data_IF_965393521131
#
_entry.id   IF_965393521131
#
_cell.length_a   1.000
_cell.length_b   1.000
_cell.length_c   1.000
_cell.angle_alpha   90.00
_cell.angle_beta   90.00
_cell.angle_gamma   90.00
#
_symmetry.space_group_name_H-M   'P 1'
#
loop_
_entity.id
_entity.type
_entity.pdbx_description
1 polymer ?
#
# COMPACT_ATOMS: atom_id res chain seq x y z
N UNK A 1 5.52 -57.70 -31.77
CA UNK A 1 4.38 -57.33 -30.48
C UNK A 1 5.05 -55.88 -29.80
N UNK A 2 4.49 -54.63 -30.33
CA UNK A 2 5.25 -53.29 -29.36
C UNK A 2 4.89 -52.75 -28.57
N UNK A 3 5.08 -52.96 -27.24
CA UNK A 3 4.66 -52.12 -26.12
C UNK A 3 4.56 -50.51 -26.56
N UNK A 4 3.57 -49.91 -27.01
CA UNK A 4 3.39 -48.59 -26.99
C UNK A 4 3.28 -47.83 -25.21
N UNK A 5 4.42 -47.97 -24.49
CA UNK A 5 4.25 -47.28 -23.21
C UNK A 5 3.90 -45.66 -23.19
N UNK A 6 2.50 -45.29 -23.23
CA UNK A 6 2.36 -43.97 -23.16
C UNK A 6 2.36 -43.65 -21.83
N UNK A 7 3.31 -42.74 -21.54
CA UNK A 7 3.67 -41.80 -20.25
C UNK A 7 2.68 -40.74 -20.64
N UNK A 8 1.55 -41.01 -19.59
CA UNK A 8 0.35 -40.00 -19.35
C UNK A 8 1.51 -38.99 -18.57
N UNK A 9 1.99 -38.14 -18.56
CA UNK A 9 2.22 -37.09 -17.64
C UNK A 9 0.96 -35.86 -17.64
N UNK A 10 0.58 -36.25 -16.17
CA UNK A 10 0.08 -35.51 -15.79
C UNK A 10 0.68 -34.03 -14.91
N UNK A 11 0.76 -33.02 -15.64
CA UNK A 11 0.92 -32.07 -15.19
C UNK A 11 0.14 -31.64 -14.05
N UNK A 12 0.42 -32.04 -13.01
CA UNK A 12 0.28 -31.15 -11.64
C UNK A 12 0.28 -29.68 -11.94
N UNK A 13 -1.14 -29.18 -12.10
CA UNK A 13 -1.39 -27.64 -11.68
C UNK A 13 -1.48 -27.40 -10.39
N UNK A 14 -0.59 -26.94 -9.66
CA UNK A 14 -0.33 -26.32 -8.72
C UNK A 14 -1.58 -25.28 -8.61
N UNK A 15 -2.16 -25.01 -7.77
CA UNK A 15 -3.62 -23.72 -8.03
C UNK A 15 -2.52 -22.40 -7.44
N UNK A 16 -1.98 -21.29 -8.28
CA UNK A 16 -1.63 -20.47 -7.97
C UNK A 16 -2.39 -19.97 -7.07
N UNK A 17 -2.30 -20.45 -5.22
CA UNK A 17 -2.98 -19.17 -4.42
C UNK A 17 -3.07 -18.13 -5.11
N UNK A 18 -3.03 -17.26 -5.90
CA UNK A 18 -3.61 -15.49 -6.15
C UNK A 18 -4.18 -15.26 -4.28
N UNK A 19 -3.09 -14.48 -4.06
CA UNK A 19 -3.49 -13.85 -2.71
C UNK A 19 -4.19 -13.16 -3.25
N UNK A 20 -5.65 -12.94 -3.11
CA UNK A 20 -6.37 -11.69 -3.33
C UNK A 20 -6.22 -10.52 -2.81
N UNK A 21 -5.78 -9.35 -2.84
CA UNK A 21 -5.41 -8.43 -2.07
C UNK A 21 -7.09 -8.50 -1.17
N UNK A 22 -7.07 -8.56 -0.01
CA UNK A 22 -8.40 -8.45 0.90
C UNK A 22 -8.51 -6.91 0.99
N UNK A 23 -7.70 -6.05 0.39
CA UNK A 23 -8.48 -4.59 0.59
C UNK A 23 -9.23 -4.14 -0.38
N UNK A 24 -10.41 -3.85 0.56
CA UNK A 24 -11.85 -3.69 -0.28
C UNK A 24 -11.23 -2.15 -1.09
N UNK A 25 -11.58 -2.26 -2.47
CA UNK A 25 -11.15 -1.20 -3.80
C UNK A 25 -11.34 0.39 -3.55
N UNK A 26 -12.98 0.39 -2.22
CA UNK A 26 -12.43 1.87 -2.25
C UNK A 26 -11.52 2.17 -1.00
N UNK A 27 -11.32 1.68 0.24
CA UNK A 27 -10.21 2.13 0.61
C UNK A 27 -9.09 2.11 0.47
N UNK A 28 -8.82 0.95 -0.48
CA UNK A 28 -7.59 1.11 -1.67
C UNK A 28 -7.74 2.38 -2.13
N UNK A 29 -8.52 3.13 -3.05
CA UNK A 29 -8.51 4.55 -3.58
C UNK A 29 -8.38 5.60 -2.20
N UNK A 30 -9.11 5.54 -1.23
CA UNK A 30 -9.17 6.39 -0.23
C UNK A 30 -7.54 6.45 -0.04
N UNK A 31 -6.97 5.54 0.48
CA UNK A 31 -5.73 5.51 1.18
C UNK A 31 -4.70 6.35 -0.23
N UNK A 32 -4.96 5.98 -1.88
CA UNK A 32 -4.21 6.56 -2.73
C UNK A 32 -4.35 8.33 -2.61
N UNK A 33 -5.70 8.70 -2.75
CA UNK A 33 -6.24 9.87 -2.38
C UNK A 33 -5.35 10.48 -1.63
N UNK A 34 -5.39 10.07 -0.27
CA UNK A 34 -5.12 10.67 0.88
C UNK A 34 -3.06 10.65 0.71
N UNK A 35 -2.84 9.81 0.77
CA UNK A 35 -1.33 10.26 0.04
C UNK A 35 -0.83 10.72 -0.71
N UNK A 36 -1.22 10.80 -1.53
CA UNK A 36 -1.02 12.08 -3.14
C UNK A 36 -1.64 13.53 -2.27
N UNK A 37 -2.68 13.38 -1.55
CA UNK A 37 -2.65 15.03 -0.71
C UNK A 37 -1.54 15.72 -0.07
N UNK A 38 -1.43 14.27 0.60
CA UNK A 38 0.22 14.55 1.90
C UNK A 38 1.68 14.59 0.60
N UNK A 39 1.44 14.34 -0.03
CA UNK A 39 2.32 14.40 -1.18
C UNK A 39 2.50 15.61 -1.72
N UNK A 40 1.25 16.31 -2.23
CA UNK A 40 1.11 18.23 -2.54
C UNK A 40 0.71 17.88 -3.10
N UNK A 41 -0.17 17.07 -3.56
CA UNK A 41 -1.62 17.15 -4.62
C UNK A 41 -1.22 15.68 -5.80
N UNK A 42 -2.13 16.17 -6.69
CA UNK A 42 -2.35 15.06 -7.48
C UNK A 42 -1.67 15.26 -8.67
N UNK A 43 -0.32 14.07 -8.62
CA UNK A 43 0.33 13.93 -9.65
C UNK A 43 0.96 12.79 -10.10
N UNK A 44 0.96 12.31 -11.22
CA UNK A 44 1.33 11.34 -11.80
C UNK A 44 2.45 10.46 -11.20
N UNK A 45 3.54 11.30 -10.65
CA UNK A 45 4.39 10.65 -10.03
C UNK A 45 4.10 10.35 -8.44
N UNK A 46 3.02 11.13 -7.93
CA UNK A 46 2.10 11.24 -6.76
C UNK A 46 1.56 9.78 -7.24
N UNK A 47 0.58 9.62 -8.03
CA UNK A 47 0.16 8.50 -7.75
C UNK A 47 0.70 7.21 -7.94
N UNK A 48 1.96 7.27 -8.91
CA UNK A 48 2.52 6.21 -8.80
C UNK A 48 3.24 5.42 -7.40
N UNK A 49 3.88 6.74 -6.81
CA UNK A 49 4.36 6.18 -5.36
C UNK A 49 3.48 5.72 -4.23
N UNK A 50 2.00 6.73 -4.77
CA UNK A 50 1.10 6.34 -3.62
C UNK A 50 0.14 4.83 -4.02
N UNK A 51 0.43 4.34 -5.13
CA UNK A 51 -0.59 2.86 -5.27
C UNK A 51 0.72 1.90 -5.13
N UNK A 52 2.04 2.33 -5.49
CA UNK A 52 2.95 1.30 -4.77
C UNK A 52 3.10 1.18 -3.31
N UNK A 53 2.95 2.45 -2.63
CA UNK A 53 2.61 2.46 -1.08
C UNK A 53 1.81 1.27 -0.48
N UNK A 54 0.57 1.98 -1.48
CA UNK A 54 -0.30 0.83 -0.81
C UNK A 54 -0.23 -0.42 -1.44
N UNK A 55 0.10 -0.92 -2.28
CA UNK A 55 0.39 -2.62 -2.33
C UNK A 55 1.43 -2.93 -1.62
N UNK A 56 2.84 -2.14 -0.77
CA UNK A 56 3.66 -2.52 0.18
C UNK A 56 2.85 -2.81 1.10
N UNK A 57 1.81 -1.98 1.77
CA UNK A 57 0.81 -2.29 3.17
C UNK A 57 -0.29 -3.34 2.77
N UNK A 58 -0.51 -3.61 1.82
CA UNK A 58 -1.42 -4.79 1.71
C UNK A 58 -0.78 -5.83 1.84
N UNK A 59 0.50 -6.28 1.30
CA UNK A 59 1.23 -7.55 1.47
C UNK A 59 2.28 -7.49 2.89
N UNK A 60 2.07 -6.42 3.37
CA UNK A 60 2.86 -6.39 4.71
C UNK A 60 1.79 -6.31 5.64
N UNK A 61 0.68 -5.82 5.60
CA UNK A 61 -0.39 -5.91 6.74
C UNK A 61 -2.15 -6.26 6.61
N UNK A 62 -2.72 -7.20 7.24
CA UNK A 62 -4.17 -7.34 6.95
C UNK A 62 -4.63 -6.74 7.09
N UNK A 63 -5.69 -6.26 6.02
CA UNK A 63 -6.95 -5.14 6.07
C UNK A 63 -7.87 -4.91 7.21
N UNK A 64 -8.23 -6.06 7.69
CA UNK A 64 -8.61 -5.54 9.61
C UNK A 64 -7.49 -5.25 10.56
N UNK A 65 -6.51 -5.39 10.31
CA UNK A 65 -5.40 -4.57 11.46
C UNK A 65 -4.84 -2.69 10.73
N UNK A 66 -5.12 -3.23 9.61
CA UNK A 66 -4.48 -1.86 8.93
C UNK A 66 -6.02 -0.86 9.16
N UNK A 67 -7.78 -1.68 9.10
CA UNK A 67 -8.26 -0.66 9.35
C UNK A 67 -8.48 -0.06 11.31
N UNK A 68 -8.32 -0.84 11.52
CA UNK A 68 -8.33 -1.07 13.33
C UNK A 68 -7.06 0.09 13.41
N UNK A 69 -5.79 -0.33 13.30
CA UNK A 69 -4.80 0.59 13.28
C UNK A 69 -5.06 2.45 12.49
N UNK A 70 -5.90 2.30 11.45
CA UNK A 70 -6.06 3.90 11.40
C UNK A 70 -7.39 4.40 11.56
N UNK A 71 -8.37 3.50 12.66
CA UNK A 71 -9.36 3.75 13.31
C UNK A 71 -8.87 4.86 14.98
N UNK A 72 -7.67 4.02 15.24
CA UNK A 72 -6.90 4.64 16.50
C UNK A 72 -6.15 5.74 16.12
N UNK A 73 -5.87 5.98 15.25
CA UNK A 73 -5.21 7.07 14.55
C UNK A 73 -6.18 8.17 14.80
N UNK A 74 -7.46 7.86 13.92
CA UNK A 74 -7.58 9.25 13.91
C UNK A 74 -8.54 9.42 15.08
N UNK A 75 -8.99 8.55 16.28
CA UNK A 75 -9.56 8.75 17.44
C UNK A 75 -8.63 9.20 18.46
N UNK A 76 -7.39 8.99 18.57
CA UNK A 76 -6.01 9.52 19.03
C UNK A 76 -6.22 11.45 19.23
N UNK A 77 -6.25 11.43 17.56
CA UNK A 77 -6.32 12.85 17.37
C UNK A 77 -8.04 13.82 17.52
N UNK A 78 -8.68 12.81 18.44
CA UNK A 78 -10.01 13.52 18.27
C UNK A 78 -9.74 14.19 20.46
N UNK A 79 -10.36 15.25 20.36
CA UNK A 79 -10.33 15.90 21.60
C UNK A 79 -10.80 15.19 22.88
N UNK A 80 -10.43 15.54 24.25
CA UNK A 80 -11.35 15.36 25.21
C UNK A 80 -11.31 13.40 25.60
N UNK A 81 -12.18 12.84 26.08
CA UNK A 81 -12.56 11.87 26.84
C UNK A 81 -12.41 10.19 25.71
N UNK A 82 -12.68 10.74 24.61
CA UNK A 82 -13.31 9.59 23.19
C UNK A 82 -11.55 9.36 23.21
N UNK A 83 -10.65 10.47 22.75
CA UNK A 83 -9.05 10.08 22.56
C UNK A 83 -8.48 9.88 23.51
N UNK A 84 -8.84 9.96 24.55
CA UNK A 84 -7.93 9.52 25.94
C UNK A 84 -8.76 8.16 26.57
N UNK A 85 -9.17 7.13 25.72
CA UNK A 85 -10.05 5.98 25.19
C UNK A 85 -8.81 5.22 25.15
N UNK A 86 -8.28 5.57 23.67
CA UNK A 86 -7.02 5.04 23.02
C UNK A 86 -6.31 4.95 23.15
N UNK A 87 -5.58 6.36 24.15
CA UNK A 87 -4.42 7.10 24.29
C UNK A 87 -3.90 5.41 25.28
N UNK A 88 -4.96 5.40 25.95
CA UNK A 88 -4.37 4.32 27.32
C UNK A 88 -4.29 2.76 27.12
N UNK A 89 -5.12 2.76 26.12
CA UNK A 89 -4.93 1.31 24.93
C UNK A 89 -3.68 0.71 24.80
N UNK A 90 -3.35 -0.22 25.23
CA UNK A 90 -2.08 -0.64 24.82
C UNK A 90 -2.27 -1.87 23.07
N UNK A 91 -3.00 -1.94 23.19
CA UNK A 91 -2.99 -2.55 21.60
C UNK A 91 -3.67 -1.81 20.82
N UNK A 92 -3.87 -0.79 20.81
CA UNK A 92 -4.21 0.23 20.28
C UNK A 92 -2.45 1.17 19.99
N UNK A 93 -1.88 1.26 20.94
CA UNK A 93 -0.53 1.21 20.92
C UNK A 93 -0.20 0.62 19.88
N UNK A 94 0.33 -0.71 20.21
CA UNK A 94 1.25 -1.81 19.19
C UNK A 94 0.39 -1.38 17.54
N UNK A 95 -0.74 -1.59 17.52
CA UNK A 95 -1.65 -1.61 15.94
C UNK A 95 -0.74 0.03 15.35
N UNK A 96 -1.06 0.98 16.19
CA UNK A 96 -0.38 2.01 15.92
C UNK A 96 1.21 2.39 15.47
N UNK A 97 1.98 1.59 15.77
CA UNK A 97 2.95 1.40 15.78
C UNK A 97 3.67 0.79 14.71
N UNK A 98 2.54 -0.56 14.22
CA UNK A 98 2.98 -1.32 13.34
C UNK A 98 2.63 -0.68 11.92
N UNK A 99 1.31 0.17 11.90
CA UNK A 99 0.91 1.10 10.82
C UNK A 99 2.10 1.35 10.44
N UNK A 100 2.61 2.53 11.61
CA UNK A 100 3.67 3.66 11.17
C UNK A 100 5.04 2.77 10.68
N UNK A 101 5.35 1.48 11.13
CA UNK A 101 6.64 1.32 10.60
C UNK A 101 6.28 0.76 9.21
N UNK A 102 5.39 -0.06 8.93
CA UNK A 102 4.80 -0.73 7.31
C UNK A 102 4.64 0.84 6.49
N UNK A 103 4.33 1.79 7.19
CA UNK A 103 4.22 3.06 5.96
C UNK A 103 5.81 3.79 6.32
N UNK A 104 6.38 3.63 6.76
CA UNK A 104 7.67 3.97 6.88
C UNK A 104 8.48 3.21 5.86
N UNK A 105 8.61 2.04 6.01
CA UNK A 105 8.99 0.99 4.79
C UNK A 105 8.33 1.15 3.40
N UNK A 106 7.45 1.19 3.67
CA UNK A 106 6.43 1.73 2.21
C UNK A 106 7.11 3.07 1.41
N UNK A 107 7.32 3.84 2.34
CA UNK A 107 8.07 5.18 1.71
C UNK A 107 9.30 5.39 1.38
N UNK A 108 10.04 4.61 2.13
CA UNK A 108 11.45 4.19 1.64
C UNK A 108 11.86 2.63 0.53
N UNK A 109 10.70 2.20 -0.06
CA UNK A 109 10.34 1.44 -0.92
C UNK A 109 9.83 1.89 -2.41
N UNK A 110 8.98 2.82 -2.15
CA UNK A 110 8.40 3.48 -3.01
C UNK A 110 8.85 5.44 -3.32
N UNK A 111 9.88 5.84 -3.32
CA UNK A 111 10.29 6.93 -3.36
C UNK A 111 9.32 7.50 -4.34
N UNK A 112 9.04 8.72 -4.15
CA UNK A 112 8.79 9.75 -5.50
C UNK A 112 9.53 9.83 -5.99
N UNK A 113 9.46 9.68 -7.72
CA UNK A 113 10.60 9.69 -8.79
C UNK A 113 10.27 11.35 -9.28
N UNK A 114 10.53 12.51 -8.89
CA UNK A 114 10.27 13.29 -9.95
C UNK A 114 11.04 13.75 -11.51
N UNK A 115 10.34 13.12 -12.31
CA UNK A 115 10.91 13.75 -13.73
C UNK A 115 11.08 15.20 -13.89
N UNK A 116 12.38 15.25 -14.13
CA UNK A 116 12.88 16.54 -14.73
C UNK A 116 12.19 16.61 -15.97
N UNK A 117 11.03 17.72 -15.92
CA UNK A 117 11.20 18.17 -17.57
C UNK A 117 12.65 18.33 -17.94
N UNK A 118 12.90 18.15 -19.23
CA UNK A 118 14.26 18.95 -20.11
C UNK A 118 13.50 20.57 -20.05
N UNK A 119 14.45 21.19 -19.53
CA UNK A 119 13.97 22.74 -19.53
C UNK A 119 14.24 22.99 -21.36
N UNK A 120 12.70 23.41 -21.63
CA UNK A 120 12.43 23.95 -22.90
C UNK A 120 12.75 25.28 -23.07
N UNK A 121 13.45 25.60 -22.20
CA UNK A 121 13.72 27.32 -22.59
C UNK A 121 15.01 26.96 -23.97
N UNK A 122 15.81 26.34 -23.77
CA UNK A 122 16.90 26.45 -25.05
C UNK A 122 16.56 26.34 -26.31
N UNK A 123 15.43 27.60 -27.08
CA UNK A 123 15.41 27.79 -28.36
C UNK A 123 16.76 28.33 -29.23
N UNK A 124 17.58 26.75 -29.62
CA UNK A 124 18.15 27.87 -30.72
C UNK A 124 17.92 28.53 -31.85
N UNK A 125 18.31 29.55 -31.59
CA UNK A 125 18.36 31.15 -32.77
C UNK A 125 19.39 30.19 -33.18
N UNK A 126 18.74 30.08 -34.36
CA UNK A 126 19.89 30.14 -35.73
C UNK A 126 19.28 31.16 -36.63
#
# INVERSE_FOLDING_TARGET
MKNCCIYLVIILAAPVNAIADDYPTMESVRYVLDCMSELGGQSEENLYACSCRHDYIASHMEFDRFEQATFFVRYDQMPGKRGGLVRDNEEAGDLKKELNKVKTDAAANCPVVKHVEPDKSKKVVE
#
